data_IF_404157271505
#
_entry.id   IF_404157271505
#
_cell.length_a   1.000
_cell.length_b   1.000
_cell.length_c   1.000
_cell.angle_alpha   90.00
_cell.angle_beta   90.00
_cell.angle_gamma   90.00
#
_symmetry.space_group_name_H-M   'P 1'
#
loop_
_entity.id
_entity.type
_entity.pdbx_description
1 polymer ?
#
# COMPACT_ATOMS: atom_id res chain seq x y z
N UNK A 1 -7.75 6.90 15.38
CA UNK A 1 -8.19 5.68 14.63
C UNK A 1 -7.30 5.33 13.41
N UNK A 2 -6.10 4.30 14.41
CA UNK A 2 -5.08 3.65 13.10
C UNK A 2 -5.74 2.48 11.96
N UNK A 3 -5.37 3.75 10.66
CA UNK A 3 -6.11 2.67 9.25
C UNK A 3 -5.22 1.72 9.76
N UNK A 4 -5.19 0.64 10.11
CA UNK A 4 -4.42 -0.73 10.12
C UNK A 4 -6.04 -1.44 9.44
N UNK A 5 -5.97 -1.20 8.08
CA UNK A 5 -6.47 -2.01 6.65
C UNK A 5 -6.18 -3.78 7.67
N UNK A 6 -7.42 -4.43 8.40
CA UNK A 6 -7.55 -5.26 8.74
C UNK A 6 -7.53 -6.18 7.29
N UNK A 7 -6.50 -6.31 7.05
CA UNK A 7 -5.80 -6.47 5.87
C UNK A 7 -6.59 -8.23 5.40
N UNK A 8 -7.65 -8.44 4.90
CA UNK A 8 -8.22 -9.27 4.70
C UNK A 8 -7.69 -10.27 3.65
N UNK A 9 -6.25 -10.42 3.73
CA UNK A 9 -4.97 -11.34 3.55
C UNK A 9 -5.96 -12.52 3.25
N UNK A 10 -6.73 -12.53 1.95
CA UNK A 10 -7.10 -14.00 1.36
C UNK A 10 -5.66 -14.63 1.10
N UNK A 11 -5.55 -15.66 2.13
CA UNK A 11 -4.15 -16.87 1.74
C UNK A 11 -3.93 -17.27 0.98
N UNK A 12 -4.16 -16.37 -0.61
CA UNK A 12 -3.58 -17.60 -2.03
C UNK A 12 -2.19 -17.81 -2.15
N UNK A 13 -1.68 -17.29 -0.97
CA UNK A 13 -0.28 -17.47 -1.32
C UNK A 13 0.56 -18.97 -1.30
N UNK A 14 -0.23 -20.15 -0.67
CA UNK A 14 0.92 -21.03 -0.09
C UNK A 14 0.98 -22.52 -1.58
N UNK A 15 0.06 -22.49 -2.16
CA UNK A 15 -0.52 -23.76 -2.88
C UNK A 15 0.46 -23.65 -4.13
N UNK A 16 0.69 -22.67 -4.96
CA UNK A 16 1.62 -22.42 -6.74
C UNK A 16 2.68 -22.40 -6.82
N UNK A 17 3.13 -23.82 -5.99
CA UNK A 17 5.14 -23.97 -6.50
C UNK A 17 4.50 -25.18 -7.59
N UNK A 18 3.82 -24.98 -8.82
CA UNK A 18 3.78 -25.88 -9.45
C UNK A 18 3.01 -25.09 -10.99
N UNK A 19 4.18 -24.88 -12.05
CA UNK A 19 4.42 -24.58 -13.13
C UNK A 19 3.07 -24.09 -13.48
N UNK A 20 2.84 -22.91 -13.56
CA UNK A 20 2.52 -21.54 -13.79
C UNK A 20 3.27 -21.58 -15.64
N UNK A 21 2.51 -22.67 -16.23
CA UNK A 21 2.19 -22.08 -17.74
C UNK A 21 1.30 -21.06 -17.35
N UNK A 22 1.44 -20.27 -18.81
CA UNK A 22 0.72 -19.10 -19.26
C UNK A 22 -0.35 -19.54 -19.36
N UNK A 23 -1.81 -20.17 -18.21
CA UNK A 23 -2.29 -20.25 -18.23
C UNK A 23 -3.87 -19.38 -18.36
N UNK A 24 -3.82 -19.12 -19.71
CA UNK A 24 -4.90 -18.45 -20.43
C UNK A 24 -6.54 -18.16 -19.48
N UNK A 25 -6.18 -17.67 -18.50
CA UNK A 25 -7.23 -17.46 -17.53
C UNK A 25 -8.09 -16.44 -18.35
N UNK A 26 -9.47 -16.81 -18.54
CA UNK A 26 -10.17 -15.95 -18.82
C UNK A 26 -10.15 -14.79 -18.03
N UNK A 27 -10.75 -13.27 -18.85
CA UNK A 27 -10.73 -12.48 -17.88
C UNK A 27 -12.08 -12.05 -17.36
N UNK A 28 -12.42 -11.54 -16.38
CA UNK A 28 -13.99 -11.03 -16.28
C UNK A 28 -13.90 -9.62 -16.08
N UNK A 29 -14.55 -9.19 -16.93
CA UNK A 29 -14.51 -7.49 -16.76
C UNK A 29 -15.52 -7.41 -15.23
N UNK A 30 -14.33 -6.55 -14.29
CA UNK A 30 -15.44 -5.92 -13.21
C UNK A 30 -15.88 -4.65 -12.84
N UNK A 31 -17.38 -4.28 -13.32
CA UNK A 31 -17.96 -3.30 -13.19
C UNK A 31 -18.30 -3.32 -11.74
N UNK A 32 -17.90 -1.89 -10.82
CA UNK A 32 -17.90 -1.38 -9.88
C UNK A 32 -19.04 -1.06 -9.37
N UNK A 33 -20.25 -0.63 -10.01
CA UNK A 33 -21.35 -0.23 -9.33
C UNK A 33 -22.65 -1.22 -9.95
N UNK A 34 -22.27 -2.04 -10.92
CA UNK A 34 -23.47 -3.00 -11.64
C UNK A 34 -22.83 -4.30 -11.07
N UNK A 35 -23.66 -5.29 -12.19
CA UNK A 35 -23.52 -6.52 -11.55
C UNK A 35 -22.00 -7.05 -11.74
N UNK A 36 -22.14 -7.93 -11.07
CA UNK A 36 -20.21 -8.24 -10.40
C UNK A 36 -20.59 -10.06 -11.24
N UNK A 37 -19.45 -10.45 -11.76
CA UNK A 37 -19.92 -11.80 -11.93
C UNK A 37 -20.08 -12.70 -10.67
N UNK A 38 -21.10 -13.65 -10.90
CA UNK A 38 -21.03 -15.22 -9.62
C UNK A 38 -19.82 -15.14 -9.25
N UNK A 39 -18.53 -15.07 -10.63
CA UNK A 39 -17.02 -15.72 -9.76
C UNK A 39 -16.11 -15.06 -9.31
N UNK A 40 -16.46 -13.90 -8.59
CA UNK A 40 -15.73 -12.86 -8.44
C UNK A 40 -16.66 -12.36 -6.80
N UNK A 41 -15.96 -12.70 -5.26
CA UNK A 41 -16.37 -12.70 -4.57
C UNK A 41 -16.20 -11.52 -4.14
N UNK A 42 -17.12 -10.50 -3.56
CA UNK A 42 -17.29 -9.44 -3.01
C UNK A 42 -17.12 -9.13 -1.47
N UNK A 43 -16.24 -8.59 -0.77
CA UNK A 43 -16.40 -8.57 0.52
C UNK A 43 -16.60 -7.19 0.89
N UNK A 44 -17.26 -6.49 2.29
CA UNK A 44 -16.99 -5.22 2.37
C UNK A 44 -15.81 -5.35 2.88
N UNK A 45 -15.24 -4.03 2.88
CA UNK A 45 -13.91 -3.45 3.23
C UNK A 45 -14.28 -2.79 4.33
N UNK A 46 -14.49 -3.34 5.81
CA UNK A 46 -15.13 -2.49 6.81
C UNK A 46 -14.33 -1.53 7.20
N UNK A 47 -12.86 -1.47 7.09
CA UNK A 47 -12.34 -0.07 7.16
C UNK A 47 -12.39 1.37 6.24
N UNK A 48 -13.64 1.04 5.96
CA UNK A 48 -13.82 2.01 4.32
C UNK A 48 -14.97 2.05 4.69
N UNK A 49 -15.68 3.74 4.87
CA UNK A 49 -16.97 3.67 4.14
C UNK A 49 -17.33 3.31 2.87
N UNK A 50 -18.36 2.77 2.55
CA UNK A 50 -18.85 1.95 1.06
C UNK A 50 -17.72 1.59 0.62
N UNK A 51 -16.94 0.34 1.44
CA UNK A 51 -15.97 -0.07 0.69
C UNK A 51 -15.95 -1.22 0.69
N UNK A 52 -16.14 -1.96 -1.01
CA UNK A 52 -16.17 -3.36 -1.28
C UNK A 52 -14.72 -4.09 -2.14
N UNK A 53 -14.43 -4.73 -1.60
CA UNK A 53 -13.10 -5.49 -1.71
C UNK A 53 -13.57 -6.60 -3.13
N UNK A 54 -12.93 -6.39 -3.88
CA UNK A 54 -13.20 -8.12 -5.14
C UNK A 54 -11.59 -8.36 -5.50
N UNK A 55 -12.09 -9.95 -5.43
CA UNK A 55 -11.07 -11.05 -5.76
C UNK A 55 -12.03 -12.44 -6.57
N UNK A 56 -11.06 -13.18 -7.07
CA UNK A 56 -12.20 -14.41 -7.90
C UNK A 56 -11.93 -15.49 -6.81
N UNK A 57 -13.13 -16.19 -6.37
CA UNK A 57 -13.49 -16.86 -5.99
C UNK A 57 -11.81 -17.93 -5.98
N UNK A 58 -11.88 -18.47 -4.98
CA UNK A 58 -11.13 -19.41 -4.94
C UNK A 58 -11.10 -20.85 -5.57
N UNK A 59 -12.37 -21.43 -5.82
CA UNK A 59 -12.50 -22.61 -6.82
C UNK A 59 -12.65 -21.97 -8.23
N UNK A 60 -12.94 -20.76 -8.19
CA UNK A 60 -12.93 -20.35 -9.89
C UNK A 60 -11.37 -19.61 -10.29
N UNK A 61 -10.38 -19.72 -9.21
CA UNK A 61 -9.43 -19.01 -9.93
C UNK A 61 -8.03 -19.56 -10.38
N UNK A 62 -8.58 -20.53 -10.68
CA UNK A 62 -7.55 -21.81 -11.65
C UNK A 62 -7.82 -21.17 -13.14
N UNK A 63 -9.11 -21.05 -13.58
CA UNK A 63 -9.70 -20.36 -14.87
C UNK A 63 -9.92 -19.22 -14.84
N UNK A 64 -10.30 -18.61 -13.70
CA UNK A 64 -10.43 -17.16 -14.36
C UNK A 64 -9.76 -15.67 -13.53
N UNK A 65 -9.97 -14.74 -14.08
CA UNK A 65 -9.08 -13.46 -13.48
C UNK A 65 -9.78 -12.44 -13.44
N UNK A 66 -10.12 -11.14 -12.82
CA UNK A 66 -10.17 -10.07 -12.74
C UNK A 66 -9.45 -9.32 -14.21
N UNK A 67 -10.46 -8.98 -15.08
CA UNK A 67 -9.80 -8.00 -16.64
C UNK A 67 -10.03 -7.09 -16.28
N UNK A 68 -10.39 -6.21 -17.12
CA UNK A 68 -10.79 -4.77 -17.18
C UNK A 68 -11.55 -4.39 -16.03
N UNK A 69 -11.17 -3.35 -15.22
CA UNK A 69 -12.30 -2.38 -13.99
C UNK A 69 -12.33 -1.67 -14.92
N UNK A 70 -14.10 -1.67 -14.59
CA UNK A 70 -14.89 -0.41 -14.85
C UNK A 70 -15.67 -0.03 -13.74
N UNK A 71 -16.25 1.60 -13.98
CA UNK A 71 -17.04 1.89 -13.25
C UNK A 71 -18.06 3.00 -13.48
N UNK A 72 -19.57 2.92 -14.31
CA UNK A 72 -20.53 3.19 -14.61
C UNK A 72 -19.70 3.28 -16.22
N UNK A 73 -19.68 2.02 -16.86
CA UNK A 73 -18.80 1.87 -18.73
C UNK A 73 -17.76 2.71 -18.53
N UNK A 74 -16.78 3.60 -17.65
CA UNK A 74 -15.50 4.51 -17.35
C UNK A 74 -14.85 3.33 -17.23
N UNK A 75 -13.88 2.80 -17.72
CA UNK A 75 -12.75 1.86 -17.74
C UNK A 75 -11.62 2.84 -16.89
N UNK A 76 -11.10 2.15 -15.68
CA UNK A 76 -10.26 2.78 -14.63
C UNK A 76 -9.31 2.31 -15.05
N UNK A 77 -9.08 0.80 -15.34
CA UNK A 77 -7.77 -0.05 -15.59
C UNK A 77 -7.79 -1.08 -16.89
N UNK A 78 -7.08 -0.99 -17.66
CA UNK A 78 -7.20 -1.91 -18.46
C UNK A 78 -6.70 -3.15 -17.94
N UNK A 79 -7.14 -4.32 -18.55
CA UNK A 79 -6.69 -5.98 -18.47
C UNK A 79 -4.67 -5.74 -19.17
N UNK A 80 -4.72 -7.14 -18.29
CA UNK A 80 -3.12 -7.49 -18.91
C UNK A 80 -3.30 -8.68 -19.17
N UNK A 81 -2.67 -9.32 -20.13
CA UNK A 81 -2.48 -10.80 -20.60
C UNK A 81 -1.58 -11.34 -19.53
N UNK A 82 -0.41 -10.41 -18.84
CA UNK A 82 0.50 -10.86 -17.67
C UNK A 82 0.12 -11.23 -16.54
N UNK A 83 -1.31 -10.58 -16.55
CA UNK A 83 -1.84 -10.58 -14.79
C UNK A 83 -2.80 -11.76 -14.56
N UNK A 84 -1.99 -12.65 -13.78
CA UNK A 84 -2.30 -13.97 -13.00
C UNK A 84 -3.50 -13.57 -11.91
N UNK A 85 -3.16 -12.27 -11.43
CA UNK A 85 -4.58 -12.47 -9.40
C UNK A 85 -4.68 -11.00 -10.17
N UNK A 86 -5.68 -10.17 -10.07
CA UNK A 86 -5.69 -9.00 -9.58
C UNK A 86 -6.91 -9.02 -8.36
N UNK A 87 -6.52 -8.17 -7.80
CA UNK A 87 -7.92 -7.82 -6.63
C UNK A 87 -7.89 -6.46 -6.74
N UNK A 88 -9.29 -6.02 -6.20
CA UNK A 88 -9.52 -4.39 -6.29
C UNK A 88 -10.28 -4.26 -5.12
N UNK A 89 -10.05 -3.24 -4.42
CA UNK A 89 -10.43 -2.23 -3.41
C UNK A 89 -10.89 -1.23 -4.16
N UNK A 90 -12.55 -0.69 -3.66
CA UNK A 90 -13.39 0.41 -4.17
C UNK A 90 -13.84 1.25 -2.81
N UNK A 91 -13.40 2.07 -2.78
CA UNK A 91 -14.05 2.89 -1.51
C UNK A 91 -14.69 4.11 -1.51
N UNK A 92 -15.29 4.69 -0.60
CA UNK A 92 -15.67 6.50 -0.85
C UNK A 92 -14.56 6.67 1.04
N UNK A 93 -13.84 8.09 0.62
CA UNK A 93 -13.33 9.15 1.54
C UNK A 93 -13.42 10.11 1.25
N UNK A 94 -13.86 11.31 1.86
CA UNK A 94 -13.86 12.36 1.91
C UNK A 94 -15.02 12.75 0.89
N UNK A 95 -16.19 12.00 0.02
CA UNK A 95 -16.86 12.47 -0.80
C UNK A 95 -16.13 12.49 -2.31
N UNK A 96 -14.50 11.55 -2.25
CA UNK A 96 -13.92 10.83 -3.19
C UNK A 96 -14.08 9.52 -3.14
N UNK A 97 -14.30 8.89 -4.34
CA UNK A 97 -13.93 7.57 -4.67
C UNK A 97 -12.81 7.24 -4.90
N UNK A 98 -12.38 6.14 -4.35
CA UNK A 98 -10.74 5.44 -4.56
C UNK A 98 -11.02 3.83 -4.98
N UNK A 99 -9.96 3.87 -5.93
CA UNK A 99 -9.64 2.69 -6.65
C UNK A 99 -8.35 2.31 -5.94
N UNK A 100 -7.92 1.06 -5.31
CA UNK A 100 -6.74 0.38 -5.52
C UNK A 100 -6.69 -0.89 -5.97
N UNK A 101 -5.80 -1.18 -6.92
CA UNK A 101 -5.97 -2.38 -7.77
C UNK A 101 -4.26 -3.08 -7.27
N UNK A 102 -4.24 -4.28 -6.81
CA UNK A 102 -3.01 -5.00 -6.81
C UNK A 102 -3.18 -6.18 -7.69
N UNK A 103 -2.07 -5.87 -8.83
CA UNK A 103 -2.23 -6.92 -9.85
C UNK A 103 -0.67 -8.10 -9.32
N UNK A 104 -1.18 -9.39 -9.99
CA UNK A 104 0.32 -9.97 -9.87
C UNK A 104 0.69 -10.36 -11.26
N UNK A 105 1.45 -9.98 -11.64
CA UNK A 105 1.85 -10.14 -12.96
C UNK A 105 2.94 -11.55 -13.32
N UNK A 106 3.20 -12.34 -14.40
CA UNK A 106 4.21 -13.02 -14.72
C UNK A 106 5.16 -12.18 -15.64
N UNK A 107 6.04 -11.60 -14.80
CA UNK A 107 7.46 -10.94 -15.44
C UNK A 107 8.22 -11.87 -16.62
N UNK A 108 9.00 -11.33 -17.54
CA UNK A 108 9.48 -12.07 -18.48
C UNK A 108 10.63 -12.85 -18.32
N UNK A 109 10.45 -13.14 -16.69
CA UNK A 109 11.62 -13.95 -16.31
C UNK A 109 11.10 -15.12 -15.93
N UNK A 110 9.63 -15.39 -15.99
CA UNK A 110 8.66 -15.90 -15.29
C UNK A 110 8.16 -16.35 -14.17
N UNK A 111 9.00 -14.42 -13.30
CA UNK A 111 9.10 -14.87 -12.05
C UNK A 111 7.51 -13.58 -11.45
N UNK A 112 6.81 -13.76 -10.95
CA UNK A 112 5.91 -13.30 -10.15
C UNK A 112 6.32 -11.51 -9.52
N UNK A 113 5.73 -10.55 -9.99
CA UNK A 113 5.67 -9.60 -10.06
C UNK A 113 4.37 -8.67 -9.46
N UNK A 114 4.39 -8.33 -7.83
CA UNK A 114 3.01 -7.61 -8.10
C UNK A 114 3.41 -5.95 -7.96
N UNK A 115 2.17 -5.18 -8.61
CA UNK A 115 2.12 -3.88 -8.52
C UNK A 115 0.85 -3.43 -7.98
N UNK A 116 0.98 -1.93 -7.70
CA UNK A 116 -0.06 -1.80 -6.97
C UNK A 116 -0.61 0.13 -7.75
N UNK A 117 -1.67 -0.07 -7.70
CA UNK A 117 -2.20 1.14 -8.70
C UNK A 117 -3.17 1.64 -7.78
N UNK A 118 -3.44 3.13 -8.11
CA UNK A 118 -4.04 3.72 -6.71
C UNK A 118 -4.74 5.14 -7.47
N UNK A 119 -6.34 5.04 -7.60
CA UNK A 119 -6.88 5.75 -8.76
C UNK A 119 -7.88 6.65 -7.51
N UNK A 120 -8.30 8.13 -7.82
CA UNK A 120 -9.41 8.30 -6.93
C UNK A 120 -10.07 9.69 -8.05
N UNK A 121 -11.62 9.44 -8.00
CA UNK A 121 -12.20 10.42 -8.89
C UNK A 121 -12.98 11.47 -7.51
N UNK A 122 -12.55 12.81 -7.41
CA UNK A 122 -13.73 13.54 -6.85
C UNK A 122 -15.35 13.78 -7.46
N UNK A 123 -16.12 14.25 -7.15
CA UNK A 123 -17.69 14.24 -7.59
C UNK A 123 -17.77 15.19 -8.63
N UNK A 124 -16.58 16.34 -8.63
CA UNK A 124 -16.68 16.96 -10.13
C UNK A 124 -16.07 16.42 -11.13
N UNK A 125 -14.95 15.69 -11.07
CA UNK A 125 -14.57 14.66 -11.98
C UNK A 125 -14.91 13.88 -12.92
N UNK A 126 -15.20 13.25 -14.03
CA UNK A 126 -15.74 12.47 -15.00
C UNK A 126 -14.81 11.49 -15.00
N UNK A 127 -13.43 11.43 -14.77
CA UNK A 127 -12.71 10.60 -15.02
C UNK A 127 -11.71 10.13 -13.84
N UNK A 128 -11.76 8.93 -13.54
CA UNK A 128 -10.08 8.78 -12.46
C UNK A 128 -8.95 9.14 -13.13
N UNK A 129 -8.38 9.80 -12.08
CA UNK A 129 -6.90 10.27 -11.65
C UNK A 129 -5.82 8.83 -11.33
N UNK A 130 -4.66 8.90 -11.79
CA UNK A 130 -4.08 8.36 -10.94
C UNK A 130 -3.31 8.79 -9.54
N UNK A 131 -3.30 8.30 -8.46
CA UNK A 131 -2.72 8.99 -7.34
C UNK A 131 -1.29 9.26 -7.55
N UNK A 132 -0.57 10.26 -7.65
CA UNK A 132 1.07 10.54 -7.75
C UNK A 132 1.13 11.52 -6.12
N UNK A 133 1.88 11.03 -5.82
CA UNK A 133 2.31 11.36 -4.60
C UNK A 133 3.54 12.62 -4.14
N UNK A 134 3.75 13.75 -3.98
CA UNK A 134 5.28 14.44 -3.84
C UNK A 134 5.67 13.85 -2.33
N UNK A 135 7.11 13.52 -2.86
CA UNK A 135 7.53 13.22 -1.56
C UNK A 135 8.38 14.51 -0.34
N UNK A 136 7.78 14.30 0.90
CA UNK A 136 8.26 15.29 1.48
C UNK A 136 9.48 14.77 2.54
N UNK A 137 10.45 15.69 3.00
CA UNK A 137 11.27 15.79 3.85
C UNK A 137 10.44 16.11 5.26
N UNK A 138 11.17 14.51 5.99
CA UNK A 138 10.64 14.47 7.21
C UNK A 138 11.53 14.54 8.63
N UNK A 139 11.96 15.38 9.76
CA UNK A 139 12.99 15.89 10.47
C UNK A 139 11.91 15.32 12.11
N UNK A 140 12.44 14.16 12.29
CA UNK A 140 12.16 13.42 13.69
C UNK A 140 12.74 14.40 14.74
N UNK A 141 13.45 15.78 14.64
CA UNK A 141 13.69 16.81 15.74
C UNK A 141 12.77 18.11 15.30
N UNK A 142 12.58 18.36 14.52
CA UNK A 142 11.89 19.52 13.92
C UNK A 142 10.63 19.21 13.29
N UNK A 143 9.59 18.29 13.72
CA UNK A 143 8.30 17.59 13.26
C UNK A 143 6.78 18.61 13.55
N UNK A 144 7.30 19.30 14.38
CA UNK A 144 6.24 20.13 14.80
C UNK A 144 6.12 21.70 13.26
N UNK A 145 7.34 21.61 12.60
CA UNK A 145 7.13 22.81 11.53
C UNK A 145 6.81 22.28 10.46
N UNK A 146 6.77 20.54 10.14
CA UNK A 146 5.96 20.26 8.86
C UNK A 146 4.36 20.12 8.80
N UNK A 147 3.93 20.60 8.22
CA UNK A 147 2.63 21.09 7.98
C UNK A 147 1.56 19.93 7.49
N UNK A 148 2.50 18.50 6.66
CA UNK A 148 1.77 17.70 6.10
C UNK A 148 1.66 16.29 7.27
N UNK A 149 2.69 16.57 8.04
CA UNK A 149 2.76 15.36 9.21
C UNK A 149 1.96 14.89 10.56
N UNK A 150 1.36 13.86 10.59
CA UNK A 150 0.22 13.58 11.80
C UNK A 150 0.97 13.08 12.43
N UNK A 151 0.91 13.57 13.83
CA UNK A 151 1.38 13.10 15.30
C UNK A 151 0.62 11.84 16.17
N UNK A 152 0.97 10.94 16.12
CA UNK A 152 0.34 10.21 17.16
C UNK A 152 0.94 9.47 18.84
N UNK A 153 0.86 10.08 19.48
CA UNK A 153 2.16 9.59 20.63
C UNK A 153 1.15 8.14 21.27
N UNK A 154 2.08 7.57 21.80
CA UNK A 154 1.77 6.83 21.68
C UNK A 154 2.12 6.66 23.66
N UNK A 155 1.82 5.35 24.27
CA UNK A 155 1.73 4.89 26.02
C UNK A 155 2.24 6.24 26.61
N UNK A 156 3.45 6.21 26.28
CA UNK A 156 4.43 7.24 27.06
C UNK A 156 4.64 8.35 26.74
N UNK A 157 3.83 9.23 25.38
CA UNK A 157 4.08 10.54 25.11
C UNK A 157 5.38 10.33 24.77
N UNK A 158 6.40 9.70 25.49
CA UNK A 158 7.70 9.68 24.34
C UNK A 158 7.91 8.94 23.47
N UNK A 159 6.91 8.22 23.14
CA UNK A 159 7.03 7.22 21.85
C UNK A 159 5.91 8.02 21.25
N UNK A 160 6.32 7.97 19.56
CA UNK A 160 5.95 8.76 18.55
C UNK A 160 5.22 8.17 17.33
N UNK A 161 4.24 8.02 17.08
CA UNK A 161 4.38 7.40 15.05
C UNK A 161 4.00 9.04 14.52
N UNK A 162 4.65 9.02 13.25
CA UNK A 162 4.74 9.81 12.03
C UNK A 162 4.01 9.20 11.35
N UNK A 163 2.94 9.99 10.62
CA UNK A 163 2.55 10.12 9.41
C UNK A 163 2.35 10.72 8.78
N UNK A 164 1.98 10.54 7.25
CA UNK A 164 1.06 12.21 6.66
C UNK A 164 -0.17 12.16 6.81
N UNK A 165 -0.53 13.04 7.02
CA UNK A 165 -2.12 13.56 7.42
C UNK A 165 -2.96 12.92 7.14
N UNK A 166 -4.24 12.34 7.20
CA UNK A 166 -5.03 11.41 6.33
C UNK A 166 -5.55 12.20 5.17
N UNK A 167 -5.61 13.55 5.11
CA UNK A 167 -6.45 14.71 4.28
C UNK A 167 -5.30 14.93 2.58
N UNK A 168 -4.17 14.44 3.46
CA UNK A 168 -2.87 14.86 2.36
C UNK A 168 -2.42 13.75 1.92
N UNK A 169 -2.94 12.50 2.47
CA UNK A 169 -2.22 11.09 1.91
C UNK A 169 -2.42 10.83 0.27
N UNK A 170 -3.29 11.45 -0.44
CA UNK A 170 -3.11 10.90 -1.90
C UNK A 170 -2.73 11.96 -2.71
N UNK A 171 -1.44 13.22 -1.84
CA UNK A 171 -1.03 14.10 -2.13
C UNK A 171 0.02 13.93 -2.24
N UNK A 172 0.72 13.50 -0.15
CA UNK A 172 2.39 13.27 -0.46
C UNK A 172 2.46 12.01 0.61
N UNK A 173 3.67 11.70 0.58
CA UNK A 173 4.11 10.75 1.28
C UNK A 173 5.38 11.27 2.09
N UNK A 174 5.76 10.13 2.95
CA UNK A 174 6.95 10.36 3.53
C UNK A 174 8.27 10.49 2.30
N UNK A 175 9.24 10.91 2.23
CA UNK A 175 10.30 10.57 1.44
C UNK A 175 11.40 9.87 2.26
N UNK A 176 12.05 11.30 2.51
CA UNK A 176 13.68 11.23 3.03
C UNK A 176 13.20 11.51 5.30
N UNK A 177 13.91 10.20 5.45
CA UNK A 177 13.58 11.05 7.13
C UNK A 177 14.99 11.09 7.43
N UNK A 178 15.31 12.48 8.44
CA UNK A 178 16.10 13.25 9.00
C UNK A 178 15.93 12.74 10.52
N UNK A 179 17.39 12.84 11.30
CA UNK A 179 17.08 13.40 12.56
C UNK A 179 18.21 14.40 13.09
N UNK A 180 17.37 15.71 13.38
CA UNK A 180 18.42 16.96 12.70
C UNK A 180 19.13 17.17 11.09
N UNK A 181 20.26 17.35 11.26
CA UNK A 181 21.08 17.34 10.20
C UNK A 181 21.45 16.34 8.83
N UNK A 182 21.14 15.27 10.02
CA UNK A 182 21.84 13.95 9.61
C UNK A 182 20.31 13.10 9.24
N UNK A 183 20.38 12.40 7.46
CA UNK A 183 20.05 11.44 6.97
C UNK A 183 20.06 10.40 7.32
N UNK A 184 18.49 9.40 7.83
CA UNK A 184 18.49 8.16 8.40
C UNK A 184 18.24 6.83 7.24
N UNK A 185 17.38 7.35 6.54
CA UNK A 185 16.77 6.66 5.36
C UNK A 185 15.75 7.12 4.06
N UNK A 186 16.66 7.10 3.22
CA UNK A 186 16.08 8.23 1.78
C UNK A 186 15.85 7.05 0.85
N UNK A 187 15.27 6.09 0.99
CA UNK A 187 14.02 5.41 0.12
C UNK A 187 13.00 6.10 -0.26
N UNK A 188 12.68 6.63 -1.59
CA UNK A 188 12.01 7.33 -1.96
C UNK A 188 11.18 6.94 -3.23
N UNK A 189 11.62 6.05 -4.06
CA UNK A 189 11.09 5.79 -5.16
C UNK A 189 10.28 4.52 -5.04
N UNK A 190 8.86 4.44 -5.73
CA UNK A 190 8.03 3.77 -5.56
C UNK A 190 7.53 3.40 -3.99
N UNK A 191 7.70 4.22 -3.02
CA UNK A 191 6.82 4.32 -1.73
C UNK A 191 5.43 4.97 -1.63
N UNK A 192 4.57 3.98 -1.76
CA UNK A 192 3.07 4.38 -1.67
C UNK A 192 2.92 4.88 -0.04
N UNK A 193 3.49 4.57 1.10
CA UNK A 193 3.28 5.20 2.57
C UNK A 193 4.61 4.72 3.11
N UNK A 194 4.66 5.62 4.13
CA UNK A 194 5.56 5.49 5.02
C UNK A 194 5.04 5.80 6.55
N UNK A 195 5.44 5.44 7.13
CA UNK A 195 5.34 5.19 8.55
C UNK A 195 6.72 5.23 9.55
N UNK A 196 6.81 6.18 10.50
CA UNK A 196 7.94 6.35 11.38
C UNK A 196 7.33 6.53 12.71
N UNK A 197 8.21 5.45 13.55
CA UNK A 197 8.12 5.62 15.12
C UNK A 197 9.62 5.58 15.31
N UNK A 198 9.82 6.91 16.30
CA UNK A 198 10.52 6.78 17.14
C UNK A 198 10.15 6.67 18.85
N UNK A 199 11.35 5.74 19.26
CA UNK A 199 11.17 4.92 20.66
C UNK A 199 12.06 6.37 21.49
N UNK A 200 11.80 7.33 21.76
CA UNK A 200 12.40 8.00 22.63
C UNK A 200 12.28 7.76 24.63
N UNK A 201 11.51 7.00 24.42
CA UNK A 201 11.78 6.41 26.01
C UNK A 201 12.62 5.12 26.43
N UNK A 202 12.87 4.19 25.42
CA UNK A 202 14.17 3.31 25.73
C UNK A 202 15.58 4.09 25.35
N UNK A 203 16.48 3.65 25.54
CA UNK A 203 17.86 3.86 25.90
C UNK A 203 18.65 2.52 25.11
N UNK A 204 19.73 2.72 24.32
CA UNK A 204 19.38 3.11 23.02
C UNK A 204 17.96 3.69 22.75
N UNK A 205 18.01 5.08 22.17
CA UNK A 205 16.54 5.63 21.49
C UNK A 205 16.65 4.64 20.14
N UNK A 206 15.61 4.70 19.29
CA UNK A 206 15.16 3.30 18.33
C UNK A 206 14.49 4.02 17.02
N UNK A 207 14.79 4.32 16.21
CA UNK A 207 13.53 5.00 15.03
C UNK A 207 13.42 3.48 14.25
N UNK A 208 12.04 2.99 14.02
CA UNK A 208 11.66 2.22 12.57
C UNK A 208 10.87 2.64 11.92
N UNK A 209 11.48 2.18 10.67
CA UNK A 209 10.53 3.09 9.96
C UNK A 209 9.83 1.83 8.91
N UNK A 210 8.37 2.12 8.47
CA UNK A 210 7.40 0.91 7.93
C UNK A 210 7.52 1.52 6.73
N UNK A 211 7.74 1.28 5.78
CA UNK A 211 7.72 1.77 3.75
C UNK A 211 6.91 0.25 3.27
N UNK A 212 5.41 0.76 2.34
CA UNK A 212 4.90 -0.02 1.63
C UNK A 212 5.10 0.39 0.07
N UNK A 213 5.58 -0.34 -0.88
CA UNK A 213 5.87 -0.15 -2.37
C UNK A 213 4.99 -0.38 -2.94
N UNK A 214 5.14 0.07 -4.07
CA UNK A 214 4.03 0.11 -5.19
C UNK A 214 4.54 -1.27 -5.83
N UNK A 215 5.04 -2.23 -5.91
CA UNK A 215 5.07 -3.45 -5.86
C UNK A 215 4.49 -4.28 -4.92
N UNK A 216 4.08 -3.82 -4.06
CA UNK A 216 3.18 -4.40 -2.58
C UNK A 216 4.04 -4.55 -1.44
N UNK A 217 5.57 -5.15 -1.44
CA UNK A 217 6.64 -5.13 -1.08
C UNK A 217 6.58 -4.44 0.36
N UNK A 218 6.14 -4.91 1.89
CA UNK A 218 6.83 -3.79 2.75
C UNK A 218 8.03 -4.14 3.40
N UNK A 219 8.73 -3.28 3.79
CA UNK A 219 10.00 -3.24 4.48
C UNK A 219 9.73 -2.29 5.72
N UNK A 220 10.17 -2.96 6.85
CA UNK A 220 10.88 -2.73 7.82
C UNK A 220 12.09 -2.53 8.55
N UNK A 221 12.50 -1.09 8.22
CA UNK A 221 13.85 -0.80 8.56
C UNK A 221 14.22 -0.22 9.76
N UNK A 222 15.00 -0.80 10.73
CA UNK A 222 15.17 -0.16 12.32
C UNK A 222 16.68 0.08 12.65
N UNK A 223 16.60 1.46 13.04
CA UNK A 223 17.70 1.74 13.15
C UNK A 223 17.99 2.17 14.91
N UNK A 224 19.14 1.82 15.17
CA UNK A 224 19.32 1.99 16.50
C UNK A 224 20.30 3.44 17.39
N UNK A 225 20.44 4.19 17.84
CA UNK A 225 21.31 5.09 18.31
C UNK A 225 22.73 4.61 18.79
N UNK A 226 23.18 5.12 18.11
CA UNK A 226 24.86 4.72 18.47
C UNK A 226 26.12 5.95 18.45
N UNK A 227 25.54 7.10 18.86
CA UNK A 227 25.94 8.13 19.03
C UNK A 227 27.32 8.75 18.29
N UNK A 228 28.09 9.72 18.72
CA UNK A 228 28.86 10.07 17.43
C UNK A 228 28.77 10.78 16.41
N UNK A 229 29.24 10.44 15.19
CA UNK A 229 29.42 11.35 14.07
C UNK A 229 27.96 10.66 12.78
N UNK A 230 28.08 9.23 13.51
CA UNK A 230 27.01 8.36 12.51
C UNK A 230 25.64 8.85 13.41
N UNK A 231 25.46 8.46 14.85
CA UNK A 231 24.33 9.18 15.17
C UNK A 231 23.17 7.71 15.26
N UNK A 232 22.74 7.17 14.43
CA UNK A 232 21.74 6.18 14.06
C UNK A 232 22.94 5.13 13.29
N UNK A 233 22.24 3.88 13.60
CA UNK A 233 22.58 2.68 12.63
C UNK A 233 21.81 1.70 11.85
N UNK A 234 21.77 1.53 10.91
CA UNK A 234 20.86 0.43 10.22
C UNK A 234 21.51 -0.86 11.14
N UNK A 235 20.15 -1.70 12.22
CA UNK A 235 20.33 -2.72 12.97
C UNK A 235 19.54 -4.12 12.17
N UNK A 236 18.74 -3.77 11.82
CA UNK A 236 18.04 -4.74 11.36
C UNK A 236 16.66 -4.09 9.90
N UNK A 237 17.08 -4.77 8.37
CA UNK A 237 16.05 -4.50 7.57
C UNK A 237 14.86 -5.71 7.25
N UNK A 238 14.22 -5.72 7.11
CA UNK A 238 13.30 -7.07 7.00
C UNK A 238 12.26 -6.58 5.57
N UNK A 239 12.97 -7.20 4.94
CA UNK A 239 11.76 -7.49 3.61
C UNK A 239 10.64 -8.41 3.36
N UNK A 240 9.31 -7.91 3.68
CA UNK A 240 8.35 -8.85 4.16
C UNK A 240 7.91 -8.88 2.61
N UNK A 241 8.46 -10.06 1.41
CA UNK A 241 7.75 -10.70 0.18
C UNK A 241 6.91 -11.43 0.56
N UNK A 242 7.20 -12.28 2.00
CA UNK A 242 6.36 -13.67 2.57
C UNK A 242 5.78 -13.91 3.71
N UNK A 243 6.06 -12.58 4.70
CA UNK A 243 5.17 -12.88 6.07
C UNK A 243 3.76 -12.49 6.04
N UNK A 244 3.16 -12.54 5.26
CA UNK A 244 2.12 -12.91 4.84
C UNK A 244 1.17 -13.90 4.54
N UNK A 245 2.03 -15.13 5.19
CA UNK A 245 1.37 -16.48 5.54
C UNK A 245 0.41 -16.56 6.19
#
# INVERSE_FOLDING_TARGET
>A
MTLILPILLVAVGTVFGRNLEESQKIPLTLELQGDVSDKIFTAPANDFLDGNFYVVMPEHSAKYRIGDVVDNQELVLEDSERNVIRTVASFKSRNRRYIKVIDTKIGGDGVLKREVEEFYRDPSMKTYMPINREPVDFDILNFARNPYIHITYLRNRRDIKFSIKFEMNDHFRIGVCKYGDRIIHALVTDVLYKTVYFYGSYRPHKIIIYSYMKNGTFIKSKYIFVGGEEMFRLEEELTDLETMN
#
